data_IF_995708457897
#
_entry.id   IF_995708457897
#
_cell.length_a   1.000
_cell.length_b   1.000
_cell.length_c   1.000
_cell.angle_alpha   90.00
_cell.angle_beta   90.00
_cell.angle_gamma   90.00
#
_symmetry.space_group_name_H-M   'P 1'
#
loop_
_entity.id
_entity.type
_entity.pdbx_description
1 polymer ?
#
# COMPACT_ATOMS: atom_id res chain seq x y z
N UNK A 1 -10.34 -32.15 16.03
CA UNK A 1 -9.10 -30.98 16.54
C UNK A 1 -9.19 -30.51 14.92
N UNK A 2 -9.60 -29.25 14.78
CA UNK A 2 -9.18 -28.58 13.38
C UNK A 2 -7.61 -27.46 13.68
N UNK A 3 -7.07 -28.22 12.74
CA UNK A 3 -5.45 -27.73 12.65
C UNK A 3 -5.72 -26.04 12.36
N UNK A 4 -5.83 -24.98 13.11
CA UNK A 4 -5.52 -23.70 12.78
C UNK A 4 -4.62 -23.57 11.46
N UNK A 5 -5.04 -23.43 10.12
CA UNK A 5 -4.35 -23.21 9.29
C UNK A 5 -3.30 -21.78 9.45
N UNK A 6 -1.81 -21.49 9.91
CA UNK A 6 -1.36 -21.09 10.25
C UNK A 6 -1.81 -19.50 9.00
N UNK A 7 -2.07 -18.64 9.10
CA UNK A 7 -2.29 -17.88 7.88
C UNK A 7 -0.58 -16.81 7.78
N UNK A 8 0.10 -17.34 6.70
CA UNK A 8 1.06 -16.49 6.55
C UNK A 8 0.58 -15.09 6.40
N UNK A 9 1.43 -14.29 7.38
CA UNK A 9 1.33 -12.46 7.10
C UNK A 9 1.62 -11.73 5.61
N UNK A 10 0.94 -11.43 5.06
CA UNK A 10 0.77 -10.58 3.91
C UNK A 10 1.06 -8.97 3.63
N UNK A 11 2.04 -8.77 3.02
CA UNK A 11 2.45 -7.58 2.30
C UNK A 11 1.69 -7.06 1.19
N UNK A 12 1.37 -6.25 1.15
CA UNK A 12 1.11 -5.77 -0.48
C UNK A 12 1.96 -4.55 -0.68
N UNK A 13 2.04 -4.15 -1.42
CA UNK A 13 3.19 -3.11 -2.25
C UNK A 13 2.29 -2.94 -3.25
N UNK A 14 2.46 -1.23 -3.24
CA UNK A 14 1.82 0.06 -3.91
C UNK A 14 2.89 -0.85 -5.36
N UNK A 15 2.68 -0.50 -6.81
CA UNK A 15 3.98 -0.87 -7.63
C UNK A 15 3.25 0.07 -8.73
N UNK A 16 4.40 0.46 -9.40
CA UNK A 16 4.56 1.19 -10.63
C UNK A 16 5.41 0.31 -11.37
N UNK A 17 5.51 0.74 -13.07
CA UNK A 17 6.90 -0.08 -13.15
C UNK A 17 7.69 1.06 -13.20
N UNK A 18 7.43 2.19 -13.20
CA UNK A 18 8.65 3.15 -12.90
C UNK A 18 9.78 3.36 -11.78
N UNK A 19 8.77 2.53 -10.63
CA UNK A 19 9.49 2.58 -9.44
C UNK A 19 9.59 0.88 -9.23
N UNK A 20 10.03 0.19 -10.28
CA UNK A 20 10.13 -1.62 -10.08
C UNK A 20 11.65 -1.61 -9.76
N UNK A 21 12.50 -0.63 -9.24
CA UNK A 21 13.82 -1.11 -9.15
C UNK A 21 13.37 -0.95 -6.97
N UNK A 22 12.28 0.06 -6.81
CA UNK A 22 12.32 0.61 -6.04
C UNK A 22 11.48 -0.75 -4.63
N UNK A 23 10.61 -1.28 -5.42
CA UNK A 23 9.53 -2.69 -5.41
C UNK A 23 10.79 -3.97 -4.70
N UNK A 24 11.66 -3.72 -5.84
CA UNK A 24 12.20 -5.04 -5.63
C UNK A 24 13.50 -5.08 -4.17
N UNK A 25 14.13 -3.57 -4.01
CA UNK A 25 14.63 -3.60 -3.02
C UNK A 25 13.80 -3.46 -1.82
N UNK A 26 12.79 -3.13 -1.60
CA UNK A 26 12.01 -2.94 -0.32
C UNK A 26 11.19 -5.01 -0.27
N UNK A 27 11.08 -5.40 -1.00
CA UNK A 27 11.09 -7.06 -1.36
C UNK A 27 11.27 -7.85 -0.56
N UNK A 28 12.93 -7.73 -1.12
CA UNK A 28 14.13 -8.12 -0.90
C UNK A 28 14.71 -7.57 0.92
N UNK A 29 14.57 -7.02 1.23
CA UNK A 29 14.41 -6.32 2.74
C UNK A 29 13.97 -6.97 3.45
N UNK A 30 12.19 -7.05 2.50
CA UNK A 30 11.48 -7.74 3.68
C UNK A 30 11.49 -9.40 3.85
N UNK A 31 12.10 -9.73 2.91
CA UNK A 31 12.27 -11.26 2.55
C UNK A 31 13.32 -11.69 3.62
N UNK A 32 14.42 -11.14 3.35
CA UNK A 32 15.34 -11.39 3.85
C UNK A 32 15.59 -11.15 5.70
N UNK A 33 14.67 -9.92 5.95
CA UNK A 33 14.69 -9.93 7.59
C UNK A 33 14.01 -10.45 8.15
N UNK A 34 12.99 -10.98 7.22
CA UNK A 34 11.69 -11.95 8.37
C UNK A 34 11.87 -12.91 9.02
N UNK A 35 11.72 -12.99 10.25
CA UNK A 35 12.12 -14.60 10.75
C UNK A 35 11.27 -15.78 10.34
N UNK A 36 10.11 -15.51 10.04
CA UNK A 36 8.82 -16.26 9.42
C UNK A 36 8.58 -15.70 7.81
N UNK A 37 8.00 -16.98 7.22
CA UNK A 37 7.57 -16.48 5.92
C UNK A 37 6.48 -15.64 6.10
N UNK A 38 6.86 -14.61 5.02
CA UNK A 38 5.85 -13.45 4.52
C UNK A 38 5.60 -13.45 3.08
N UNK A 39 4.72 -13.21 3.10
CA UNK A 39 3.99 -13.64 1.24
C UNK A 39 3.97 -11.77 0.96
N UNK A 40 4.61 -11.65 0.33
CA UNK A 40 4.58 -10.04 -0.69
C UNK A 40 3.67 -10.28 -2.00
N UNK A 41 3.06 -9.24 -1.82
CA UNK A 41 2.09 -9.32 -3.64
C UNK A 41 2.12 -7.64 -3.85
N UNK A 42 2.96 -7.48 -5.07
CA UNK A 42 2.80 -6.22 -5.75
C UNK A 42 1.11 -5.80 -6.07
N UNK A 43 1.00 -4.74 -5.90
CA UNK A 43 -0.68 -4.31 -6.50
C UNK A 43 -0.19 -3.83 -7.84
N UNK A 44 -0.38 -4.59 -8.60
CA UNK A 44 -0.22 -4.20 -10.25
C UNK A 44 -1.27 -3.80 -10.70
N UNK A 45 -1.93 -2.62 -11.08
CA UNK A 45 -2.92 -2.04 -11.58
C UNK A 45 -3.89 -2.83 -12.91
N UNK A 46 -2.32 -3.38 -14.05
CA UNK A 46 -2.98 -3.87 -15.19
C UNK A 46 -3.18 -5.07 -14.92
N UNK A 47 -2.37 -5.76 -14.10
CA UNK A 47 -3.12 -7.54 -13.65
C UNK A 47 -4.59 -7.55 -12.73
N UNK A 48 -5.01 -6.42 -11.93
CA UNK A 48 -5.94 -5.92 -11.38
C UNK A 48 -7.16 -5.98 -12.42
N UNK A 49 -7.11 -4.90 -13.54
CA UNK A 49 -7.91 -4.74 -14.48
C UNK A 49 -8.49 -6.12 -15.00
N UNK A 50 -7.76 -6.46 -15.99
CA UNK A 50 -7.33 -7.63 -16.23
C UNK A 50 -8.15 -8.85 -15.56
N UNK A 51 -8.13 -9.01 -14.28
CA UNK A 51 -9.18 -9.95 -13.77
C UNK A 51 -10.28 -9.09 -13.16
N UNK A 52 -10.87 -7.85 -13.73
CA UNK A 52 -11.97 -7.57 -13.31
C UNK A 52 -12.08 -6.33 -11.79
N UNK A 53 -10.89 -6.82 -10.90
CA UNK A 53 -10.89 -6.42 -9.87
C UNK A 53 -10.84 -4.96 -9.75
N UNK A 54 -9.60 -4.48 -10.38
CA UNK A 54 -9.99 -2.71 -10.25
C UNK A 54 -10.42 -2.62 -11.81
N UNK A 55 -11.39 -1.62 -11.28
CA UNK A 55 -12.59 -1.54 -12.27
C UNK A 55 -12.42 0.73 -12.62
N UNK A 56 -12.00 0.92 -11.73
CA UNK A 56 -11.83 2.38 -11.88
C UNK A 56 -11.12 2.95 -12.73
N UNK A 57 -11.74 3.85 -14.27
CA UNK A 57 -11.29 3.86 -15.36
C UNK A 57 -10.77 5.88 -15.24
N UNK A 58 -9.53 5.56 -16.51
CA UNK A 58 -8.52 6.65 -16.43
C UNK A 58 -8.55 6.91 -17.91
N UNK A 59 -8.31 8.43 -18.62
CA UNK A 59 -7.28 8.35 -19.70
C UNK A 59 -5.70 8.63 -19.78
N UNK A 60 -5.30 8.18 -20.37
CA UNK A 60 -3.74 8.66 -20.38
C UNK A 60 -3.77 9.43 -21.38
N UNK A 61 -2.83 11.08 -21.11
CA UNK A 61 -2.91 12.14 -22.41
C UNK A 61 -1.08 11.93 -21.96
N UNK A 62 -0.37 12.22 -22.73
CA UNK A 62 0.92 12.39 -22.84
C UNK A 62 1.65 11.52 -21.62
N UNK A 63 1.35 10.16 -21.43
CA UNK A 63 2.02 9.49 -20.61
C UNK A 63 1.85 9.89 -18.74
N UNK A 64 0.68 10.95 -18.81
CA UNK A 64 -0.15 10.75 -17.58
C UNK A 64 -1.44 10.40 -17.48
N UNK A 65 -1.72 9.40 -16.57
CA UNK A 65 -2.74 9.32 -16.53
C UNK A 65 -4.05 10.37 -15.72
N UNK A 66 -4.80 10.61 -16.06
CA UNK A 66 -6.20 11.22 -15.51
C UNK A 66 -7.31 10.38 -15.19
N UNK A 67 -7.95 10.80 -14.00
CA UNK A 67 -9.15 9.47 -13.30
C UNK A 67 -10.10 10.50 -14.35
N UNK A 68 -11.38 9.39 -14.83
CA UNK A 68 -12.14 9.46 -15.68
C UNK A 68 -13.51 10.30 -14.49
N UNK A 69 -13.46 10.21 -13.12
CA UNK A 69 -14.37 10.67 -12.26
C UNK A 69 -13.99 11.80 -11.81
N UNK A 70 -12.81 12.14 -11.62
CA UNK A 70 -12.90 13.92 -11.12
C UNK A 70 -11.80 14.39 -11.81
N UNK A 71 -10.89 13.78 -12.90
CA UNK A 71 -10.46 14.09 -13.99
C UNK A 71 -9.14 15.02 -13.22
N UNK A 72 -8.65 14.50 -12.29
CA UNK A 72 -7.06 14.63 -11.34
C UNK A 72 -6.28 14.09 -12.26
N UNK A 73 -5.22 14.45 -12.14
CA UNK A 73 -4.18 13.26 -12.31
C UNK A 73 -3.40 12.13 -10.94
N UNK A 74 -3.60 10.92 -11.87
CA UNK A 74 -2.50 9.76 -10.70
C UNK A 74 -1.86 10.12 -10.85
N UNK A 75 -1.06 10.32 -8.98
CA UNK A 75 0.60 10.47 -8.94
C UNK A 75 1.12 9.43 -9.22
N UNK A 76 0.46 8.03 -9.05
CA UNK A 76 1.64 6.70 -9.03
C UNK A 76 -0.09 5.99 -9.73
N UNK A 77 0.40 4.26 -9.99
CA UNK A 77 -0.41 3.43 -10.72
C UNK A 77 -1.10 3.06 -9.43
N UNK A 78 -0.69 2.65 -8.39
CA UNK A 78 -1.04 2.46 -6.89
C UNK A 78 -2.05 3.23 -6.46
N UNK A 79 -1.53 4.58 -7.05
CA UNK A 79 -3.08 5.57 -6.10
C UNK A 79 -3.85 5.10 -5.46
N UNK A 80 -4.97 4.23 -6.22
CA UNK A 80 -6.41 3.70 -6.16
C UNK A 80 -5.89 1.97 -5.25
N UNK A 81 -5.60 1.85 -6.20
CA UNK A 81 -4.97 0.01 -5.77
C UNK A 81 -5.15 -0.88 -4.69
N UNK A 82 -4.43 0.58 -3.32
CA UNK A 82 -4.27 0.17 -1.93
C UNK A 82 -5.82 -0.16 -1.26
N UNK A 83 -6.75 0.53 -2.03
CA UNK A 83 -7.64 0.22 -1.27
C UNK A 83 -8.92 -0.69 -1.93
N UNK A 84 -8.15 -1.91 -2.34
CA UNK A 84 -8.57 -3.46 -2.66
C UNK A 84 -8.04 -4.41 -2.04
N UNK A 85 -6.88 -3.97 -1.10
CA UNK A 85 -6.69 -4.61 0.02
C UNK A 85 -7.49 -5.60 0.71
N UNK A 86 -8.81 -5.16 1.32
CA UNK A 86 -9.26 -5.96 2.34
C UNK A 86 -10.18 -7.14 1.39
N UNK A 87 -10.41 -6.59 -0.24
CA UNK A 87 -11.25 -7.59 -0.66
C UNK A 87 -10.27 -8.94 -1.10
N UNK A 88 -9.25 -8.25 -1.62
CA UNK A 88 -8.16 -9.06 -2.22
C UNK A 88 -7.52 -10.81 -0.80
N UNK A 89 -7.74 -9.69 0.57
CA UNK A 89 -7.42 -10.52 1.56
C UNK A 89 -8.38 -11.13 1.77
N UNK A 90 -9.88 -11.07 1.20
CA UNK A 90 -10.90 -12.14 1.35
C UNK A 90 -11.71 -11.29 2.63
N UNK A 91 -11.47 -10.27 2.89
CA UNK A 91 -11.52 -9.42 4.64
C UNK A 91 -11.59 -10.11 5.66
N UNK A 92 -10.46 -10.99 5.54
CA UNK A 92 -10.02 -11.94 6.90
C UNK A 92 -8.40 -11.75 7.04
N UNK A 93 -8.62 -11.57 8.55
CA UNK A 93 -6.91 -11.54 9.45
C UNK A 93 -6.51 -10.53 9.23
N UNK A 94 -5.06 -10.00 8.97
CA UNK A 94 -4.41 -8.77 8.57
C UNK A 94 -3.69 -8.97 7.42
N UNK A 95 -3.37 -7.56 6.83
CA UNK A 95 -3.04 -7.19 5.96
C UNK A 95 -2.01 -6.61 6.20
N UNK A 96 -0.91 -6.02 5.82
CA UNK A 96 0.20 -5.02 5.64
C UNK A 96 0.31 -4.18 4.34
N UNK A 97 -0.05 -2.74 4.19
CA UNK A 97 0.30 -2.20 2.88
C UNK A 97 1.54 -1.31 3.12
N UNK A 98 2.17 -1.03 2.04
CA UNK A 98 3.75 -0.12 1.77
C UNK A 98 3.69 0.14 0.79
N UNK A 99 3.76 1.70 0.57
CA UNK A 99 4.30 1.99 -0.47
C UNK A 99 5.70 1.49 -0.97
N UNK A 100 6.10 1.60 -2.39
CA UNK A 100 7.44 0.80 -3.02
C UNK A 100 8.73 1.25 -2.74
N UNK A 101 9.03 2.60 -2.22
CA UNK A 101 9.71 3.61 -2.18
C UNK A 101 10.33 3.38 -0.17
N UNK A 102 9.58 2.28 0.07
CA UNK A 102 10.15 2.17 1.47
C UNK A 102 11.46 1.12 1.86
N UNK A 103 11.83 0.85 3.08
CA UNK A 103 12.57 -0.05 3.05
C UNK A 103 12.66 -0.30 4.70
N UNK A 104 12.91 -1.41 5.28
CA UNK A 104 12.63 -2.39 6.13
C UNK A 104 13.70 -2.25 7.21
N UNK A 105 14.00 -1.89 8.02
CA UNK A 105 15.25 -2.02 9.25
C UNK A 105 15.17 -3.12 10.41
N UNK A 106 13.41 -3.63 10.58
CA UNK A 106 13.21 -4.43 11.56
C UNK A 106 12.22 -5.77 11.05
N UNK A 107 12.01 -7.00 11.86
CA UNK A 107 11.17 -7.51 11.47
C UNK A 107 9.62 -7.45 11.17
N UNK A 108 9.51 -7.45 10.11
CA UNK A 108 7.76 -6.91 9.38
C UNK A 108 6.74 -7.94 10.64
N UNK A 109 7.47 -8.97 11.09
CA UNK A 109 6.11 -10.20 12.06
C UNK A 109 5.98 -9.35 13.17
N UNK A 110 7.28 -8.57 13.58
CA UNK A 110 6.81 -8.21 14.85
C UNK A 110 5.51 -7.18 14.90
N UNK A 111 5.50 -5.95 13.70
CA UNK A 111 4.45 -5.25 13.30
C UNK A 111 3.21 -5.77 13.27
N UNK A 112 3.09 -7.41 12.72
CA UNK A 112 1.86 -7.70 12.86
C UNK A 112 1.24 -8.08 13.89
N UNK A 113 2.51 -8.66 14.74
CA UNK A 113 1.97 -9.49 16.33
C UNK A 113 1.00 -8.01 16.93
N UNK A 114 1.97 -6.82 16.99
CA UNK A 114 1.43 -5.47 17.34
C UNK A 114 0.04 -5.10 17.11
N UNK A 115 -0.47 -5.43 15.95
CA UNK A 115 -1.80 -5.23 15.21
C UNK A 115 -2.71 -6.09 15.72
N UNK A 116 -2.22 -7.65 15.67
CA UNK A 116 -3.16 -8.92 16.09
C UNK A 116 -4.16 -8.68 17.18
N UNK A 117 -3.38 -7.80 18.64
CA UNK A 117 -4.18 -7.92 19.64
C UNK A 117 -5.21 -6.53 19.28
N UNK A 118 -5.00 -5.64 18.51
CA UNK A 118 -6.11 -4.39 18.78
C UNK A 118 -7.72 -4.86 18.17
N UNK A 119 -8.90 -3.98 18.29
CA UNK A 119 -9.75 -4.24 18.01
C UNK A 119 -9.99 -3.33 16.32
N UNK A 120 -9.19 -2.67 16.18
CA UNK A 120 -9.35 -1.25 15.22
C UNK A 120 -9.60 -2.16 13.96
N UNK A 121 -10.50 -2.05 12.91
CA UNK A 121 -10.16 -2.49 11.84
C UNK A 121 -8.63 -1.83 10.76
N UNK A 122 -8.39 -0.58 11.26
CA UNK A 122 -7.32 -0.19 10.49
C UNK A 122 -6.16 0.41 11.50
N UNK A 123 -4.97 0.20 10.78
CA UNK A 123 -4.00 0.72 11.88
C UNK A 123 -3.11 1.51 10.82
N UNK A 124 -2.21 2.77 11.79
CA UNK A 124 -1.76 3.73 10.71
C UNK A 124 -0.51 3.93 11.11
N UNK A 125 0.60 4.06 10.71
CA UNK A 125 1.51 4.78 11.53
C UNK A 125 1.57 6.43 11.65
N UNK A 126 1.89 6.93 13.03
CA UNK A 126 1.18 8.87 12.96
C UNK A 126 2.52 9.04 13.26
N UNK A 127 2.47 9.93 12.01
CA UNK A 127 3.48 10.37 11.71
C UNK A 127 3.85 12.65 12.56
N UNK A 128 4.41 12.59 13.61
CA UNK A 128 4.09 14.74 13.38
C UNK A 128 4.84 15.21 12.30
N UNK A 129 3.98 14.86 11.30
CA UNK A 129 4.55 15.69 9.65
C UNK A 129 4.27 17.36 9.88
N UNK A 130 5.26 17.84 9.85
CA UNK A 130 5.76 18.96 9.37
C UNK A 130 6.13 19.66 7.75
N UNK A 131 5.63 19.54 6.46
CA UNK A 131 5.88 20.07 5.30
C UNK A 131 6.79 20.60 5.21
N UNK A 132 8.38 20.56 4.55
CA UNK A 132 9.16 21.51 4.65
C UNK A 132 8.76 22.42 3.12
N UNK A 133 8.21 21.73 2.23
CA UNK A 133 7.30 22.67 1.19
C UNK A 133 6.10 22.37 1.31
N UNK A 134 5.44 23.80 0.98
CA UNK A 134 4.20 24.07 1.06
C UNK A 134 3.68 23.46 -0.13
N UNK A 135 3.92 23.15 -0.94
CA UNK A 135 3.01 22.86 -2.04
C UNK A 135 3.67 21.57 -2.53
N UNK A 136 2.70 20.70 -3.22
CA UNK A 136 2.55 19.42 -3.69
C UNK A 136 3.48 19.51 -5.02
N UNK A 137 4.22 18.13 -5.92
CA UNK A 137 4.20 18.16 -7.01
C UNK A 137 3.72 18.68 -8.05
N UNK A 138 2.32 18.89 -7.51
CA UNK A 138 1.11 19.62 -8.57
C UNK A 138 0.91 20.77 -8.59
N UNK A 139 1.84 21.54 -7.48
CA UNK A 139 1.56 23.32 -7.40
C UNK A 139 0.55 23.13 -6.20
N UNK A 140 -0.77 22.23 -5.89
CA UNK A 140 -1.13 22.56 -4.87
C UNK A 140 -0.85 22.43 -3.10
N UNK A 141 -1.77 23.25 -2.55
CA UNK A 141 -0.76 23.16 -1.41
C UNK A 141 -0.90 21.92 -0.33
N UNK A 142 -0.33 21.56 0.28
CA UNK A 142 0.15 20.28 0.96
C UNK A 142 -0.11 20.44 2.57
N UNK A 143 -1.53 19.98 2.56
CA UNK A 143 -2.07 19.93 3.89
C UNK A 143 -1.56 18.67 4.77
N UNK A 144 -1.68 18.65 5.84
CA UNK A 144 -1.27 17.27 6.63
C UNK A 144 -2.41 16.92 7.32
N UNK A 145 -2.84 16.65 7.20
CA UNK A 145 -3.81 16.30 7.82
C UNK A 145 -3.96 15.80 8.58
N UNK A 146 -3.31 16.10 9.17
CA UNK A 146 -3.39 15.20 10.00
C UNK A 146 -4.06 15.44 10.35
N UNK A 147 -5.12 15.35 10.43
CA UNK A 147 -5.67 15.66 11.01
C UNK A 147 -5.91 14.41 11.61
N UNK A 148 -5.30 14.99 13.13
CA UNK A 148 -6.32 14.48 14.39
C UNK A 148 -7.05 14.53 15.05
N UNK A 149 -8.21 14.12 14.41
CA UNK A 149 -9.09 14.78 15.83
C UNK A 149 -8.77 13.28 16.35
N UNK A 150 -8.70 13.87 17.92
CA UNK A 150 -9.43 13.44 19.37
C UNK A 150 -10.50 12.81 19.49
#
# INVERSE_FOLDING_TARGET
MLLKKQMVNTVYIGYDPKEHTAYEILKFSIERISTKPVRVIPLRRDILTKIGIYTRKHNTISGQDYDEIDGKPFSTQFSFTRFLIPALNMYEGLALYMDSDMYIRADINELFKICDNNYYPIHVVKHKYEPKDKKKMDGKEQHXXXXTRS
#
